data_IF_979009493999
#
_entry.id   IF_979009493999
#
_cell.length_a   1.000
_cell.length_b   1.000
_cell.length_c   1.000
_cell.angle_alpha   90.00
_cell.angle_beta   90.00
_cell.angle_gamma   90.00
#
_symmetry.space_group_name_H-M   'P 1'
#
loop_
_entity.id
_entity.type
_entity.pdbx_description
1 polymer ?
#
# COMPACT_ATOMS: atom_id res chain seq x y z
N UNK A 1 -12.13 32.64 4.76
CA UNK A 1 -12.11 31.45 4.33
C UNK A 1 -11.46 31.18 3.03
N UNK A 2 -10.22 30.68 2.09
CA UNK A 2 -9.99 30.07 1.22
C UNK A 2 -10.90 29.07 0.79
N UNK A 3 -11.92 29.06 0.69
CA UNK A 3 -12.14 28.13 -0.41
C UNK A 3 -11.33 27.00 -1.23
N UNK A 4 -11.48 25.90 -0.98
CA UNK A 4 -10.14 24.79 -1.45
C UNK A 4 -10.80 24.80 -2.95
N UNK A 5 -10.24 25.36 -4.06
CA UNK A 5 -10.80 25.14 -5.19
C UNK A 5 -10.26 23.86 -5.92
N UNK A 6 -9.41 22.95 -5.54
CA UNK A 6 -8.94 21.56 -6.19
C UNK A 6 -10.02 20.52 -6.11
N UNK A 7 -10.13 20.25 -7.02
CA UNK A 7 -11.12 18.90 -7.56
C UNK A 7 -11.28 17.83 -6.21
N UNK A 8 -10.10 17.16 -5.86
CA UNK A 8 -9.68 16.35 -4.75
C UNK A 8 -10.19 17.09 -3.26
N UNK A 9 -9.61 18.16 -3.06
CA UNK A 9 -10.67 18.95 -1.82
C UNK A 9 -12.21 19.03 -1.79
N UNK A 10 -12.49 19.09 -2.81
CA UNK A 10 -14.03 19.43 -2.96
C UNK A 10 -14.68 17.93 -3.06
N UNK A 11 -14.15 17.13 -3.58
CA UNK A 11 -14.47 15.73 -3.46
C UNK A 11 -13.86 15.29 -1.86
N UNK A 12 -13.27 15.11 -1.68
CA UNK A 12 -12.84 15.20 0.08
C UNK A 12 -14.53 15.87 1.13
N UNK A 13 -14.55 17.65 0.56
CA UNK A 13 -15.40 17.55 1.96
C UNK A 13 -16.92 17.43 1.26
N UNK A 14 -17.16 17.01 0.38
CA UNK A 14 -18.45 16.60 -0.56
C UNK A 14 -18.42 14.58 0.14
N UNK A 15 -17.95 14.24 0.86
CA UNK A 15 -17.69 12.75 0.83
C UNK A 15 -17.74 12.48 2.43
N UNK A 16 -16.81 14.28 2.92
CA UNK A 16 -17.13 13.71 4.59
C UNK A 16 -17.78 14.82 5.24
N UNK A 17 -18.19 15.87 4.59
CA UNK A 17 -19.09 17.11 4.85
C UNK A 17 -18.25 17.67 4.99
N UNK A 18 -19.07 19.51 4.69
CA UNK A 18 -18.46 20.69 5.06
C UNK A 18 -17.57 20.70 6.47
N UNK A 19 -17.79 19.74 7.20
CA UNK A 19 -17.11 19.74 8.22
C UNK A 19 -16.59 18.50 8.75
N UNK A 20 -15.73 17.76 8.45
CA UNK A 20 -15.14 16.38 8.94
C UNK A 20 -14.72 16.32 9.94
N UNK A 21 -15.61 15.22 10.73
CA UNK A 21 -15.51 15.24 12.19
C UNK A 21 -13.97 14.77 12.51
N UNK A 22 -13.45 14.99 14.29
CA UNK A 22 -12.33 15.26 14.56
C UNK A 22 -11.63 13.19 14.64
N UNK A 23 -12.46 12.95 14.10
CA UNK A 23 -11.34 11.31 14.07
C UNK A 23 -11.00 11.62 12.18
N UNK A 24 -12.17 11.56 10.91
CA UNK A 24 -11.89 11.99 9.81
C UNK A 24 -10.39 13.07 9.53
N UNK A 25 -10.84 14.23 9.89
CA UNK A 25 -9.49 15.39 9.91
C UNK A 25 -8.11 14.31 10.92
N UNK A 26 -7.84 13.49 11.90
CA UNK A 26 -7.01 12.91 12.54
C UNK A 26 -6.26 11.82 11.09
N UNK A 27 -7.08 11.36 11.04
CA UNK A 27 -6.49 9.96 9.23
C UNK A 27 -6.35 11.06 8.22
N UNK A 28 -6.76 12.23 8.00
CA UNK A 28 -6.40 13.21 7.01
C UNK A 28 -4.74 13.66 6.89
N UNK A 29 -4.77 14.08 8.17
CA UNK A 29 -3.54 14.92 8.83
C UNK A 29 -2.48 13.74 9.23
N UNK A 30 -2.69 12.28 9.86
CA UNK A 30 -1.69 11.26 9.43
C UNK A 30 -1.21 11.29 7.77
N UNK A 31 -2.09 10.94 6.74
CA UNK A 31 -1.97 10.71 5.74
C UNK A 31 -1.22 11.98 5.22
N UNK A 32 -1.48 13.15 5.54
CA UNK A 32 -0.72 14.65 4.57
C UNK A 32 0.85 14.29 5.32
N UNK A 33 0.67 14.10 6.68
CA UNK A 33 2.11 14.01 7.65
C UNK A 33 3.46 13.37 6.96
N UNK A 34 2.82 11.87 6.62
CA UNK A 34 3.53 10.79 5.73
C UNK A 34 3.68 11.02 4.68
N UNK A 35 3.00 11.99 4.07
CA UNK A 35 3.61 12.37 2.58
C UNK A 35 4.49 13.59 2.15
N UNK A 36 4.31 14.44 3.23
CA UNK A 36 5.42 15.79 3.46
C UNK A 36 6.69 14.92 3.91
N UNK A 37 6.50 14.03 4.88
CA UNK A 37 7.79 13.05 5.53
C UNK A 37 8.69 12.35 4.19
N UNK A 38 7.78 12.11 3.50
CA UNK A 38 8.79 11.21 2.44
C UNK A 38 9.06 12.26 1.57
N UNK A 39 7.80 13.47 1.04
CA UNK A 39 8.71 14.45 0.08
C UNK A 39 10.14 15.01 0.62
N UNK A 40 10.15 15.00 2.04
CA UNK A 40 11.55 15.68 2.49
C UNK A 40 12.53 14.95 2.87
N UNK A 41 12.30 13.44 2.84
CA UNK A 41 13.28 12.38 2.71
C UNK A 41 14.32 12.45 1.89
N UNK A 42 15.70 12.14 1.96
CA UNK A 42 16.87 12.79 1.23
C UNK A 42 17.18 11.12 0.72
N UNK A 43 16.88 10.16 1.58
CA UNK A 43 17.37 8.86 1.69
C UNK A 43 16.26 7.78 1.45
N UNK A 44 16.71 6.29 1.49
CA UNK A 44 16.14 5.00 1.28
C UNK A 44 15.40 4.88 3.25
N UNK A 45 14.15 4.31 3.62
CA UNK A 45 13.79 4.07 4.40
C UNK A 45 14.91 3.27 5.26
N UNK A 46 15.07 3.39 6.53
CA UNK A 46 16.26 2.69 7.19
C UNK A 46 15.69 1.21 7.50
N UNK A 47 14.22 0.94 7.79
CA UNK A 47 14.02 -0.83 8.25
C UNK A 47 12.91 -0.75 7.63
N UNK A 48 12.28 -2.43 7.54
CA UNK A 48 10.54 -2.85 6.86
C UNK A 48 9.49 -2.01 7.77
N UNK A 49 9.62 -2.18 9.07
CA UNK A 49 9.08 -1.33 10.37
C UNK A 49 8.94 0.30 9.64
N UNK A 50 9.84 0.75 9.19
CA UNK A 50 9.77 2.61 8.70
C UNK A 50 9.02 2.85 7.40
N UNK A 51 8.31 1.31 6.65
CA UNK A 51 8.31 0.91 5.42
C UNK A 51 6.35 1.14 5.97
N UNK A 52 6.56 -0.33 6.89
CA UNK A 52 5.33 -0.14 7.47
C UNK A 52 4.67 0.76 8.19
N UNK A 53 5.17 1.77 8.78
CA UNK A 53 4.86 2.54 9.57
C UNK A 53 4.19 3.91 8.36
N UNK A 54 5.44 4.37 7.22
CA UNK A 54 4.78 4.88 6.34
C UNK A 54 3.15 4.15 5.71
N UNK A 55 3.45 3.17 4.99
CA UNK A 55 2.46 2.23 4.63
C UNK A 55 0.95 2.44 5.78
N UNK A 56 1.09 2.60 6.40
CA UNK A 56 -0.14 2.48 7.64
C UNK A 56 -0.52 4.03 7.56
N UNK A 57 0.20 4.99 7.65
CA UNK A 57 0.06 6.85 8.01
C UNK A 57 -0.47 6.95 6.46
N UNK A 58 -0.11 6.40 5.50
CA UNK A 58 -0.09 6.76 3.56
C UNK A 58 -1.42 6.27 3.29
N UNK A 59 -1.49 4.65 3.48
CA UNK A 59 -2.47 3.57 2.46
C UNK A 59 -3.29 3.48 3.75
N UNK A 60 -3.06 3.05 5.39
CA UNK A 60 -3.63 2.62 6.05
C UNK A 60 -5.07 3.15 6.57
N UNK A 61 -4.50 5.28 6.92
CA UNK A 61 -5.41 6.18 6.76
C UNK A 61 -6.03 6.13 6.23
N UNK A 62 -5.60 6.15 4.56
CA UNK A 62 -6.86 6.09 3.58
C UNK A 62 -8.07 5.48 3.71
N UNK A 63 -7.62 4.11 4.00
CA UNK A 63 -8.78 3.30 3.78
C UNK A 63 -9.73 3.35 5.40
N UNK A 64 -9.23 3.94 5.99
CA UNK A 64 -9.97 3.60 7.69
C UNK A 64 -10.76 5.10 6.98
N UNK A 65 -10.40 6.26 6.83
CA UNK A 65 -11.10 7.59 5.91
C UNK A 65 -12.75 6.88 5.12
N UNK A 66 -12.00 6.49 4.52
CA UNK A 66 -13.35 5.69 3.18
C UNK A 66 -14.44 5.16 4.24
N UNK A 67 -13.38 4.23 4.93
CA UNK A 67 -15.08 3.18 6.23
C UNK A 67 -15.68 4.83 6.44
N UNK A 68 -15.05 5.54 7.13
CA UNK A 68 -15.72 6.85 8.16
C UNK A 68 -16.83 7.15 7.20
N UNK A 69 -16.39 7.46 5.89
CA UNK A 69 -16.83 8.71 4.70
C UNK A 69 -18.46 7.69 4.83
N UNK A 70 -18.13 6.06 4.59
CA UNK A 70 -19.26 5.01 4.08
C UNK A 70 -19.91 5.02 5.51
N UNK A 71 -19.82 5.95 6.67
CA UNK A 71 -20.42 5.84 8.05
C UNK A 71 -20.27 4.64 8.80
N UNK A 72 -19.26 3.52 8.23
CA UNK A 72 -18.95 2.54 8.88
C UNK A 72 -17.77 2.81 10.01
N UNK A 73 -17.96 2.64 11.47
CA UNK A 73 -17.79 2.41 12.91
C UNK A 73 -17.14 1.40 13.64
N UNK A 74 -16.32 0.51 13.23
CA UNK A 74 -16.25 -0.63 13.91
C UNK A 74 -15.15 -1.65 13.47
N UNK A 75 -14.34 -1.40 15.27
CA UNK A 75 -13.23 -2.13 15.45
C UNK A 75 -12.39 -2.75 14.64
N UNK A 76 -12.95 -4.25 14.35
CA UNK A 76 -13.00 -5.27 13.61
C UNK A 76 -12.36 -4.55 11.93
N UNK A 77 -12.99 -3.83 11.54
CA UNK A 77 -13.37 -3.13 10.33
C UNK A 77 -11.82 -2.35 10.16
N UNK A 78 -11.66 -1.38 11.04
CA UNK A 78 -10.65 -0.78 11.36
C UNK A 78 -9.11 -1.37 11.06
N UNK A 79 -9.24 -2.70 12.05
CA UNK A 79 -8.14 -3.27 12.30
C UNK A 79 -7.94 -4.16 10.85
N UNK A 80 -9.27 -4.85 10.06
CA UNK A 80 -8.84 -5.59 8.94
C UNK A 80 -8.06 -4.24 7.90
N UNK A 81 -8.57 -3.15 7.75
CA UNK A 81 -8.07 -2.15 6.57
C UNK A 81 -7.04 -1.64 7.00
N UNK A 82 -6.54 -1.18 8.57
CA UNK A 82 -5.19 -1.40 9.06
C UNK A 82 -4.11 -2.51 8.01
N UNK A 83 -4.14 -3.63 8.19
CA UNK A 83 -3.73 -4.29 8.05
C UNK A 83 -3.50 -4.19 6.23
N UNK A 84 -4.46 -4.19 5.94
CA UNK A 84 -4.81 -3.95 4.15
C UNK A 84 -3.79 -3.04 4.04
N UNK A 85 -4.19 -1.57 4.59
CA UNK A 85 -3.18 -0.27 4.03
C UNK A 85 -1.69 -0.54 4.27
N UNK A 86 -1.49 -1.40 5.11
CA UNK A 86 0.26 -1.92 4.95
C UNK A 86 0.75 -2.80 3.91
N UNK A 87 -0.40 -4.01 3.93
CA UNK A 87 0.27 -4.66 2.57
C UNK A 87 -0.12 -4.04 0.84
N UNK A 88 -0.93 -2.87 0.98
CA UNK A 88 -1.12 -2.37 -0.03
C UNK A 88 -0.01 -0.98 -0.26
N UNK A 89 0.55 -0.53 0.55
CA UNK A 89 1.63 0.33 0.70
C UNK A 89 3.02 -0.69 0.15
N UNK A 90 3.01 -0.99 1.02
CA UNK A 90 4.29 -2.12 0.71
C UNK A 90 4.61 -3.05 -0.82
N UNK A 91 3.25 -3.11 -1.28
CA UNK A 91 3.18 -3.87 -2.28
C UNK A 91 3.47 -2.89 -3.41
N UNK A 92 2.77 -1.60 -3.22
CA UNK A 92 3.06 -0.46 -4.27
C UNK A 92 4.28 0.16 -4.10
N UNK A 93 5.04 0.23 -3.06
CA UNK A 93 6.42 0.23 -2.72
C UNK A 93 7.47 -0.20 -3.85
N UNK A 94 7.18 -1.23 -3.45
CA UNK A 94 7.72 -2.80 -4.17
C UNK A 94 7.48 -2.39 -6.04
N UNK A 95 6.42 -2.46 -6.59
CA UNK A 95 6.08 -2.28 -7.61
C UNK A 95 6.43 -0.97 -8.41
N UNK A 96 6.25 -0.17 -7.36
CA UNK A 96 6.96 1.59 -7.63
C UNK A 96 8.61 1.34 -8.14
N UNK A 97 9.46 0.48 -7.74
CA UNK A 97 10.97 0.36 -7.69
C UNK A 97 11.27 0.78 -9.20
N UNK A 98 11.24 0.02 -10.38
CA UNK A 98 11.58 0.85 -11.53
C UNK A 98 11.28 2.62 -11.68
N UNK A 99 10.01 2.66 -11.45
CA UNK A 99 9.82 4.52 -11.63
C UNK A 99 10.27 5.32 -10.36
N UNK A 100 10.24 4.56 -9.65
CA UNK A 100 11.27 5.60 -8.32
C UNK A 100 12.51 5.55 -8.38
N UNK A 101 13.22 4.66 -9.18
CA UNK A 101 15.04 4.48 -9.66
C UNK A 101 15.21 5.56 -10.88
N UNK A 102 14.05 5.68 -11.69
CA UNK A 102 14.38 6.81 -12.47
C UNK A 102 14.40 8.04 -12.19
N UNK A 103 13.72 8.14 -10.69
CA UNK A 103 13.74 9.67 -9.77
C UNK A 103 14.92 9.47 -9.31
N UNK A 104 15.42 8.44 -9.15
CA UNK A 104 17.16 8.59 -8.08
C UNK A 104 16.08 8.94 -6.47
N UNK A 105 15.02 7.99 -6.68
CA UNK A 105 14.04 7.36 -5.20
C UNK A 105 14.37 6.06 -5.09
N UNK A 106 14.60 5.54 -3.77
CA UNK A 106 14.82 3.91 -3.44
C UNK A 106 13.69 4.27 -1.80
N UNK A 107 13.26 3.05 -2.10
CA UNK A 107 11.83 2.42 -1.19
C UNK A 107 12.78 0.96 -0.41
N UNK A 108 14.03 0.62 -0.92
CA UNK A 108 14.27 -0.93 -0.22
C UNK A 108 14.81 -0.33 0.96
N UNK A 109 14.79 -0.50 1.80
CA UNK A 109 15.28 -0.83 3.19
C UNK A 109 16.83 -0.39 3.36
N UNK A 110 17.73 -0.10 3.94
CA UNK A 110 19.00 0.46 3.62
C UNK A 110 19.44 -0.90 4.51
N UNK A 111 18.71 -1.35 5.82
CA UNK A 111 19.54 -2.26 6.89
C UNK A 111 19.74 -3.66 6.02
N UNK A 112 18.26 -3.97 5.28
CA UNK A 112 17.91 -5.08 4.31
C UNK A 112 19.09 -4.84 3.48
N UNK A 113 19.42 -3.68 2.33
CA UNK A 113 19.99 -3.82 1.18
C UNK A 113 22.03 -3.65 1.96
N UNK A 114 22.23 -3.61 2.88
CA UNK A 114 23.26 -3.85 3.57
C UNK A 114 23.62 -4.78 4.05
N UNK A 115 22.42 -6.23 4.61
CA UNK A 115 22.57 -7.61 5.04
C UNK A 115 23.09 -8.08 3.28
N UNK A 116 22.20 -7.38 2.28
CA UNK A 116 22.45 -8.10 0.97
C UNK A 116 23.63 -7.59 -0.07
N UNK A 117 24.15 -6.74 0.49
CA UNK A 117 25.36 -6.02 -0.18
C UNK A 117 24.52 -5.32 -1.28
N UNK A 118 23.37 -4.88 -1.54
CA UNK A 118 22.61 -3.84 -2.37
C UNK A 118 22.98 -2.65 -2.17
N UNK A 119 23.76 -1.53 -2.92
CA UNK A 119 23.67 -0.19 -3.44
C UNK A 119 22.99 0.28 -3.46
N UNK A 120 22.36 1.41 -3.15
CA UNK A 120 21.33 2.77 -3.62
C UNK A 120 21.73 3.09 -5.35
N UNK A 121 23.03 3.08 -5.43
CA UNK A 121 23.16 3.09 -6.86
C UNK A 121 23.03 2.49 -7.69
N UNK A 122 23.22 1.01 -6.96
CA UNK A 122 22.78 -0.31 -8.22
C UNK A 122 21.09 -0.24 -8.48
N UNK A 123 20.81 -0.05 -7.65
CA UNK A 123 19.06 0.22 -7.76
C UNK A 123 18.79 0.99 -8.57
N UNK A 124 19.80 2.32 -8.50
CA UNK A 124 18.91 3.42 -9.67
C UNK A 124 19.31 3.48 -10.90
N UNK A 125 20.47 2.23 -10.88
CA UNK A 125 21.12 1.72 -12.39
C UNK A 125 19.64 0.71 -12.83
N UNK A 126 19.29 0.07 -11.93
CA UNK A 126 18.16 -1.25 -12.51
C UNK A 126 18.92 -2.64 -12.66
N UNK A 127 20.02 -2.40 -12.22
CA UNK A 127 20.93 -3.65 -12.15
C UNK A 127 20.30 -4.86 -10.97
N UNK A 128 19.51 -6.52 -11.70
CA UNK A 128 19.39 -7.08 -11.16
C UNK A 128 20.54 -8.03 -10.78
N UNK A 129 20.03 -8.46 -9.03
CA UNK A 129 20.78 -8.91 -8.29
C UNK A 129 20.35 -9.85 -7.73
N UNK A 130 20.96 -11.19 -7.06
CA UNK A 130 20.08 -11.92 -6.19
C UNK A 130 20.03 -11.13 -4.52
N UNK A 131 20.66 -9.95 -4.38
CA UNK A 131 20.75 -9.08 -3.01
C UNK A 131 19.45 -8.46 -3.27
N UNK A 132 19.47 -8.11 -4.37
CA UNK A 132 17.90 -7.15 -4.35
C UNK A 132 16.44 -7.88 -4.20
N UNK A 133 16.32 -9.26 -4.92
CA UNK A 133 15.59 -10.15 -5.17
C UNK A 133 15.27 -10.64 -3.63
N UNK A 134 16.43 -10.77 -2.74
CA UNK A 134 16.89 -10.88 -1.40
C UNK A 134 15.84 -9.88 -0.39
N UNK A 135 16.18 -8.64 -0.46
CA UNK A 135 15.29 -7.40 0.19
C UNK A 135 14.34 -7.39 -0.02
N UNK A 136 14.00 -7.36 -1.74
CA UNK A 136 12.60 -7.64 -1.94
C UNK A 136 11.75 -8.52 -2.03
N UNK A 137 12.21 -9.75 -1.71
CA UNK A 137 11.59 -10.71 -0.68
C UNK A 137 10.83 -10.79 0.43
N UNK A 138 12.11 -10.09 1.51
CA UNK A 138 11.98 -9.58 3.16
C UNK A 138 10.72 -8.31 3.03
N UNK A 139 10.53 -7.69 1.81
CA UNK A 139 9.35 -6.71 1.61
C UNK A 139 8.36 -6.86 1.82
N UNK A 140 8.42 -7.87 0.67
CA UNK A 140 6.89 -8.96 -0.01
C UNK A 140 6.36 -9.76 0.76
N UNK A 141 7.65 -10.09 1.85
CA UNK A 141 7.02 -11.63 3.26
C UNK A 141 6.15 -10.51 4.25
N UNK A 142 6.56 -9.28 4.46
CA UNK A 142 6.26 -8.56 5.21
C UNK A 142 4.56 -8.16 4.53
N UNK A 143 4.41 -7.26 4.05
CA UNK A 143 3.52 -7.50 2.77
C UNK A 143 2.34 -8.50 2.77
N UNK A 144 2.73 -9.58 2.77
CA UNK A 144 1.98 -10.79 2.49
C UNK A 144 1.70 -10.79 4.08
N UNK A 145 2.41 -11.15 4.98
CA UNK A 145 1.86 -11.31 6.68
C UNK A 145 0.60 -10.03 6.61
N UNK A 146 0.55 -9.12 6.58
CA UNK A 146 -0.29 -7.80 6.78
C UNK A 146 -1.31 -8.21 5.69
N UNK A 147 -1.34 -8.52 4.62
CA UNK A 147 -2.23 -9.27 3.81
C UNK A 147 -3.34 -10.23 4.31
N UNK A 148 -2.62 -11.73 4.67
CA UNK A 148 -3.38 -12.82 5.44
C UNK A 148 -4.11 -12.05 7.22
N UNK A 149 -3.21 -11.14 7.62
CA UNK A 149 -3.77 -11.53 8.69
C UNK A 149 -5.12 -10.40 8.65
N UNK A 150 -5.11 -9.48 7.49
CA UNK A 150 -6.93 -8.56 6.94
C UNK A 150 -7.30 -9.80 6.79
N UNK A 151 -6.97 -10.71 6.03
CA UNK A 151 -7.93 -11.75 5.47
C UNK A 151 -8.47 -12.66 6.48
N UNK A 152 -7.69 -13.06 7.47
CA UNK A 152 -8.02 -14.12 8.74
C UNK A 152 -9.20 -13.01 9.66
N UNK A 153 -9.80 -11.54 9.31
CA UNK A 153 -10.23 -10.76 10.14
C UNK A 153 -11.63 -10.86 9.43
N UNK A 154 -11.56 -11.11 7.94
CA UNK A 154 -12.85 -10.71 7.05
C UNK A 154 -13.85 -11.70 7.54
N UNK A 155 -14.05 -12.78 8.47
CA UNK A 155 -15.66 -13.14 8.91
C UNK A 155 -16.10 -12.59 10.38
N UNK A 156 -15.37 -11.33 11.08
CA UNK A 156 -15.70 -10.65 11.67
C UNK A 156 -15.90 -9.23 11.74
N UNK A 157 -15.50 -8.87 10.06
CA UNK A 157 -15.82 -7.84 9.04
C UNK A 157 -17.47 -7.53 9.56
N UNK A 158 -17.86 -6.35 9.35
CA UNK A 158 -19.52 -6.45 9.10
C UNK A 158 -19.43 -6.26 7.18
N UNK A 159 -21.08 -6.33 7.00
CA UNK A 159 -21.00 -6.88 5.25
C UNK A 159 -21.02 -5.37 4.84
N UNK A 160 -21.01 -4.44 5.43
CA UNK A 160 -20.96 -2.89 4.86
C UNK A 160 -19.77 -2.41 4.55
N UNK A 161 -18.21 -3.24 5.46
CA UNK A 161 -16.95 -2.59 5.35
C UNK A 161 -16.45 -3.68 4.59
N UNK A 162 -17.15 -4.97 4.24
CA UNK A 162 -16.02 -6.22 3.15
C UNK A 162 -16.04 -5.67 2.07
N UNK A 163 -16.96 -4.84 1.43
CA UNK A 163 -16.45 -4.36 0.29
C UNK A 163 -14.49 -3.81 0.14
N UNK A 164 -14.15 -3.04 1.20
CA UNK A 164 -13.21 -2.51 1.54
C UNK A 164 -11.92 -3.62 1.38
N UNK A 165 -12.51 -4.68 1.56
CA UNK A 165 -11.45 -5.92 1.63
C UNK A 165 -10.84 -6.13 0.34
N UNK A 166 -12.16 -5.97 -0.75
CA UNK A 166 -11.68 -5.91 -2.33
C UNK A 166 -10.27 -5.96 -2.78
N UNK A 167 -10.20 -4.95 -2.10
CA UNK A 167 -8.53 -4.30 -1.74
C UNK A 167 -7.40 -5.62 -2.26
N UNK A 168 -7.67 -6.85 -1.22
CA UNK A 168 -6.71 -7.72 -0.82
C UNK A 168 -6.38 -8.82 -2.13
N UNK A 169 -7.52 -8.83 -3.50
CA UNK A 169 -7.61 -9.34 -4.54
C UNK A 169 -5.86 -9.30 -5.48
N UNK A 170 -6.03 -7.52 -5.58
CA UNK A 170 -4.77 -6.89 -6.44
C UNK A 170 -3.91 -7.10 -5.89
N UNK A 171 -4.07 -6.81 -4.34
CA UNK A 171 -1.96 -6.94 -3.74
C UNK A 171 -2.06 -8.46 -4.25
N UNK A 172 -2.83 -9.87 -3.40
CA UNK A 172 -2.57 -11.14 -3.57
C UNK A 172 -2.12 -11.47 -5.03
N UNK A 173 -2.62 -11.29 -6.21
CA UNK A 173 -2.35 -11.15 -7.13
C UNK A 173 -0.26 -10.77 -7.52
N UNK A 174 -0.48 -9.50 -7.35
CA UNK A 174 0.78 -8.82 -7.11
C UNK A 174 1.59 -9.57 -6.77
N UNK A 175 1.85 -9.73 -5.59
CA UNK A 175 2.37 -10.40 -4.32
C UNK A 175 3.01 -11.88 -5.13
N UNK A 176 1.88 -12.89 -5.73
CA UNK A 176 2.15 -14.21 -6.49
C UNK A 176 3.32 -13.75 -7.57
N UNK A 177 1.99 -12.81 -8.56
CA UNK A 177 3.51 -12.54 -9.94
C UNK A 177 4.54 -12.12 -9.66
N UNK A 178 5.08 -11.25 -8.32
CA UNK A 178 6.28 -10.97 -8.13
C UNK A 178 6.79 -12.29 -7.64
N UNK A 179 6.71 -13.34 -6.99
CA UNK A 179 6.99 -14.80 -6.08
C UNK A 179 7.71 -15.64 -7.41
N UNK A 180 6.71 -15.79 -8.36
CA UNK A 180 6.63 -16.33 -9.75
C UNK A 180 7.89 -15.84 -11.13
N UNK A 181 7.65 -14.39 -10.26
CA UNK A 181 9.19 -13.81 -10.85
C UNK A 181 10.61 -13.33 -10.60
N UNK A 182 10.81 -14.57 -9.40
CA UNK A 182 12.02 -14.93 -8.00
C UNK A 182 12.00 -13.21 -7.57
N UNK A 183 11.03 -12.58 -7.36
CA UNK A 183 11.39 -11.24 -6.72
C UNK A 183 11.91 -10.29 -7.65
N UNK A 184 11.65 -10.51 -8.58
CA UNK A 184 12.30 -9.47 -9.59
C UNK A 184 11.81 -8.66 -9.35
N UNK A 185 12.05 -7.12 -8.91
CA UNK A 185 11.23 -6.34 -9.17
C UNK A 185 11.57 -4.83 -10.19
N UNK A 186 12.67 -5.30 -10.92
CA UNK A 186 12.84 -4.49 -12.12
C UNK A 186 12.13 -5.65 -13.30
N UNK A 187 11.69 -6.82 -13.35
CA UNK A 187 10.57 -7.34 -14.03
C UNK A 187 9.70 -6.34 -14.85
N UNK A 188 9.77 -6.04 -16.49
CA UNK A 188 8.47 -5.30 -16.67
C UNK A 188 7.27 -5.30 -16.56
N UNK A 189 6.79 -7.15 -16.30
CA UNK A 189 5.60 -7.58 -16.05
C UNK A 189 5.20 -7.24 -14.72
N UNK A 190 6.39 -7.40 -13.86
CA UNK A 190 5.95 -6.68 -12.44
C UNK A 190 5.97 -5.56 -12.22
N UNK A 191 6.35 -4.84 -12.59
CA UNK A 191 6.60 -3.27 -12.73
C UNK A 191 5.47 -2.32 -13.59
N UNK A 192 4.70 -3.67 -14.62
CA UNK A 192 3.46 -2.76 -15.32
C UNK A 192 2.23 -3.39 -14.34
N UNK A 193 2.55 -4.05 -12.65
CA UNK A 193 1.03 -4.52 -12.51
C UNK A 193 0.24 -5.48 -12.79
N UNK A 194 0.97 -6.42 -14.22
CA UNK A 194 -0.14 -7.43 -14.82
C UNK A 194 -0.78 -6.98 -15.88
N UNK A 195 -2.46 -7.63 -16.02
CA UNK A 195 -3.44 -7.61 -16.98
C UNK A 195 -5.08 -7.04 -16.12
N UNK A 196 -4.92 -5.75 -16.49
CA UNK A 196 -5.75 -5.41 -16.17
C UNK A 196 -7.54 -5.47 -16.07
N UNK A 197 -7.47 -6.05 -17.10
CA UNK A 197 -8.88 -6.93 -17.09
C UNK A 197 -8.94 -8.01 -16.36
N UNK A 198 -7.84 -9.30 -16.07
CA UNK A 198 -7.97 -10.43 -15.53
C UNK A 198 -8.09 -9.75 -13.92
N UNK A 199 -7.14 -8.70 -13.77
CA UNK A 199 -8.13 -8.34 -12.31
C UNK A 199 -9.32 -8.00 -12.01
N UNK A 200 -9.57 -7.55 -13.22
CA UNK A 200 -11.23 -6.52 -12.64
C UNK A 200 -11.89 -8.12 -12.52
N UNK A 201 -11.75 -8.59 -13.56
CA UNK A 201 -12.66 -10.34 -13.74
C UNK A 201 -12.49 -10.71 -12.30
N UNK A 202 -11.27 -10.67 -11.16
CA UNK A 202 -10.85 -11.93 -10.05
C UNK A 202 -11.90 -10.65 -9.29
N UNK A 203 -11.67 -9.83 -9.19
CA UNK A 203 -12.15 -8.22 -7.87
C UNK A 203 -13.91 -8.96 -8.27
N UNK A 204 -14.58 -8.77 -9.77
CA UNK A 204 -15.61 -9.13 -9.47
C UNK A 204 -15.99 -11.04 -9.08
N UNK A 205 -15.26 -11.28 -9.26
CA UNK A 205 -15.35 -12.78 -8.95
C UNK A 205 -15.39 -12.59 -7.25
N UNK A 206 -14.89 -12.24 -6.88
CA UNK A 206 -14.20 -12.56 -5.26
C UNK A 206 -15.71 -11.93 -4.73
N UNK A 207 -15.86 -10.51 -5.04
CA UNK A 207 -17.15 -9.93 -4.67
C UNK A 207 -18.32 -10.83 -4.33
N UNK A 208 -18.57 -11.52 -5.82
CA UNK A 208 -19.75 -12.07 -6.08
C UNK A 208 -19.52 -13.13 -5.26
N UNK A 209 -18.59 -13.75 -4.73
CA UNK A 209 -18.30 -14.96 -3.81
C UNK A 209 -18.10 -14.60 -2.20
N UNK A 210 -17.99 -13.27 -2.09
CA UNK A 210 -18.10 -12.39 -0.74
C UNK A 210 -16.74 -13.58 -0.31
N UNK A 211 -15.51 -13.48 -1.19
CA UNK A 211 -14.68 -13.95 -0.45
C UNK A 211 -13.30 -13.01 -0.69
N UNK A 212 -12.48 -13.01 0.12
CA UNK A 212 -11.20 -11.76 0.41
C UNK A 212 -9.85 -12.05 0.62
#
# INVERSE_FOLDING_TARGET
>A
GTRAGHPVALATLAALGNEPNARARTWMRRMIEARIADARSDGPPRTIADLERYASDAHGSALTLALDACGVRNADADHAVSHLGQAIGLSALLRGTVAHAKQRRCYLPSDACARHGVSTESVYRMEPSEGVRNVAHEVASAAKGHLDSARAMASRVPDDAKPFLLQAVPVGRYLDALEARDFDVFDEAVAKGGAPLLTQGAIAWHAFKRAY
#
